data_IF_634554149973
#
_entry.id   IF_634554149973
#
_cell.length_a   1.000
_cell.length_b   1.000
_cell.length_c   1.000
_cell.angle_alpha   90.00
_cell.angle_beta   90.00
_cell.angle_gamma   90.00
#
_symmetry.space_group_name_H-M   'P 1'
#
loop_
_entity.id
_entity.type
_entity.pdbx_description
1 polymer ?
#
# COMPACT_ATOMS: atom_id res chain seq x y z
N UNK A 1 14.00 75.09 42.86
CA UNK A 1 13.19 76.99 42.95
C UNK A 1 13.58 77.28 41.24
N UNK A 2 12.38 77.99 40.83
CA UNK A 2 12.73 78.46 39.47
C UNK A 2 13.04 77.68 38.13
N UNK A 3 11.92 77.62 37.16
CA UNK A 3 11.16 78.50 36.39
C UNK A 3 11.51 78.73 35.32
N UNK A 4 11.62 77.94 34.33
CA UNK A 4 10.98 78.78 32.62
C UNK A 4 11.52 79.87 31.93
N UNK A 5 11.11 80.02 30.37
CA UNK A 5 10.14 79.64 29.38
C UNK A 5 10.59 79.18 27.80
N UNK A 6 10.28 78.50 27.30
CA UNK A 6 9.19 78.78 26.42
C UNK A 6 9.44 78.84 24.94
N UNK A 7 8.65 78.42 23.91
CA UNK A 7 8.23 78.65 22.22
C UNK A 7 8.74 77.25 21.26
N UNK A 8 8.08 76.90 20.39
CA UNK A 8 6.86 77.05 19.78
C UNK A 8 6.62 76.02 18.83
N UNK A 9 5.07 76.49 18.39
CA UNK A 9 4.20 75.39 17.56
C UNK A 9 4.99 75.10 16.04
N UNK A 10 4.53 73.80 15.52
CA UNK A 10 4.40 73.17 14.21
C UNK A 10 3.67 72.33 14.09
N UNK A 11 2.24 72.11 13.90
CA UNK A 11 1.46 71.30 13.03
C UNK A 11 1.47 70.72 11.71
N UNK A 12 1.86 69.43 11.42
CA UNK A 12 1.78 68.78 10.19
C UNK A 12 1.24 67.65 9.91
N UNK A 13 -0.25 68.21 9.33
CA UNK A 13 -0.57 67.02 8.79
C UNK A 13 -0.43 65.89 8.34
N UNK A 14 0.15 64.37 8.47
CA UNK A 14 0.70 63.78 7.15
C UNK A 14 -0.07 62.44 7.33
N UNK A 15 -0.69 62.20 6.09
CA UNK A 15 -1.45 60.78 5.63
C UNK A 15 -1.03 59.47 6.14
N UNK A 16 -1.29 58.74 6.52
CA UNK A 16 -0.70 57.53 6.85
C UNK A 16 -1.26 56.45 5.58
N UNK A 17 0.06 56.30 4.18
CA UNK A 17 -0.04 55.45 3.15
C UNK A 17 0.06 54.29 3.59
N UNK A 18 -0.93 53.08 3.98
CA UNK A 18 -0.45 51.66 4.18
C UNK A 18 0.15 51.14 3.04
N UNK A 19 1.12 50.90 3.84
CA UNK A 19 2.03 49.93 2.45
C UNK A 19 0.91 48.38 2.66
N UNK A 20 0.30 48.17 1.76
CA UNK A 20 0.20 46.80 1.86
C UNK A 20 1.38 45.76 1.66
N UNK A 21 1.34 44.74 2.10
CA UNK A 21 2.03 43.68 2.35
C UNK A 21 2.21 42.86 0.75
N UNK A 22 3.20 42.55 0.52
CA UNK A 22 3.61 42.03 -1.02
C UNK A 22 3.13 40.62 -0.69
N UNK A 23 2.98 40.27 0.00
CA UNK A 23 2.14 38.53 1.07
C UNK A 23 0.71 38.28 0.75
N UNK A 24 0.14 39.71 0.92
CA UNK A 24 -1.47 39.42 0.85
C UNK A 24 -2.02 39.32 -0.80
N UNK A 25 -1.19 40.23 -1.56
CA UNK A 25 -1.31 40.08 -3.30
C UNK A 25 -0.72 38.41 -3.45
N UNK A 26 -0.14 37.77 -3.09
CA UNK A 26 0.36 36.44 -3.69
C UNK A 26 -0.44 35.24 -2.90
N UNK A 27 -0.95 35.27 -1.60
CA UNK A 27 -2.37 34.90 -0.97
C UNK A 27 -3.37 34.99 -1.65
N UNK A 28 -3.74 36.14 -2.41
CA UNK A 28 -5.17 36.71 -2.81
C UNK A 28 -4.77 35.57 -4.62
N UNK A 29 -3.73 36.02 -5.11
CA UNK A 29 -3.93 35.15 -5.85
C UNK A 29 -3.55 34.04 -6.14
N UNK A 30 -2.79 33.14 -5.45
CA UNK A 30 -2.81 31.82 -4.92
C UNK A 30 -4.72 31.22 -4.85
N UNK A 31 -5.20 31.42 -3.84
CA UNK A 31 -6.83 31.71 -3.48
C UNK A 31 -7.60 31.79 -4.66
N UNK A 32 -7.08 32.74 -5.81
CA UNK A 32 -7.82 33.10 -6.78
C UNK A 32 -7.81 31.79 -8.00
N UNK A 33 -6.67 31.13 -7.89
CA UNK A 33 -6.00 30.27 -9.25
C UNK A 33 -6.81 29.27 -8.84
N UNK A 34 -6.77 28.26 -7.63
CA UNK A 34 -6.96 27.19 -7.04
C UNK A 34 -8.83 27.72 -6.87
N UNK A 35 -9.91 28.76 -6.72
CA UNK A 35 -10.81 28.70 -7.11
C UNK A 35 -11.05 28.95 -8.80
N UNK A 36 -10.31 28.79 -9.27
CA UNK A 36 -10.82 28.78 -11.16
C UNK A 36 -10.27 27.52 -11.79
N UNK A 37 -9.95 26.81 -10.93
CA UNK A 37 -10.20 25.20 -11.02
C UNK A 37 -10.75 24.05 -10.91
N UNK A 38 -12.38 24.77 -10.59
CA UNK A 38 -13.17 24.12 -10.18
C UNK A 38 -14.46 24.78 -10.96
N UNK A 39 -15.13 24.39 -12.08
CA UNK A 39 -16.21 25.15 -12.44
C UNK A 39 -16.56 23.74 -13.49
N UNK A 40 -17.97 22.71 -13.06
CA UNK A 40 -18.75 22.22 -13.51
C UNK A 40 -18.79 22.76 -14.60
N UNK A 41 -19.32 22.32 -16.15
CA UNK A 41 -20.32 22.80 -16.80
C UNK A 41 -21.03 22.13 -16.93
N UNK A 42 -22.41 22.26 -16.05
CA UNK A 42 -23.58 22.43 -16.40
C UNK A 42 -24.43 22.91 -17.39
N UNK A 43 -25.15 22.12 -18.09
CA UNK A 43 -26.10 22.21 -18.91
C UNK A 43 -27.27 21.72 -18.68
N UNK A 44 -28.45 22.73 -18.45
CA UNK A 44 -29.56 22.52 -17.90
C UNK A 44 -30.78 21.83 -19.12
N UNK A 45 -31.43 20.65 -18.89
CA UNK A 45 -32.25 20.05 -19.65
C UNK A 45 -33.00 18.87 -18.53
N UNK A 46 -34.07 18.97 -18.55
CA UNK A 46 -35.02 18.17 -17.39
C UNK A 46 -35.26 16.66 -17.59
N UNK A 47 -35.40 16.51 -16.69
CA UNK A 47 -36.06 15.00 -16.51
C UNK A 47 -35.60 13.39 -16.28
N UNK A 48 -34.58 12.98 -15.48
CA UNK A 48 -34.01 11.79 -15.47
C UNK A 48 -32.61 12.10 -15.70
N UNK A 49 -31.95 12.72 -14.63
CA UNK A 49 -30.61 13.31 -14.84
C UNK A 49 -29.67 12.17 -14.69
N UNK A 50 -29.10 10.83 -15.62
CA UNK A 50 -28.08 10.84 -15.88
C UNK A 50 -26.72 11.62 -15.60
N UNK A 51 -26.08 11.85 -14.50
CA UNK A 51 -25.33 11.98 -14.22
C UNK A 51 -24.17 12.39 -14.80
N UNK A 52 -23.83 13.16 -15.62
CA UNK A 52 -23.01 13.30 -17.29
C UNK A 52 -22.16 13.14 -16.55
N UNK A 53 -21.02 12.51 -17.37
CA UNK A 53 -19.98 12.66 -17.09
C UNK A 53 -18.60 14.05 -17.02
N UNK A 54 -17.90 13.99 -15.52
CA UNK A 54 -17.31 15.79 -16.11
C UNK A 54 -16.20 15.40 -15.53
N UNK A 55 -15.13 15.99 -16.78
CA UNK A 55 -13.91 16.15 -16.67
C UNK A 55 -13.36 17.50 -16.58
N UNK A 56 -12.47 17.44 -15.34
CA UNK A 56 -11.31 17.79 -14.28
C UNK A 56 -10.17 18.43 -15.20
N UNK A 57 -9.62 19.51 -15.62
CA UNK A 57 -8.76 19.83 -16.10
C UNK A 57 -7.47 20.42 -15.27
N UNK A 58 -7.19 19.09 -15.11
CA UNK A 58 -5.71 18.91 -14.29
C UNK A 58 -4.20 20.39 -15.22
N UNK A 59 -4.37 19.91 -16.43
CA UNK A 59 -3.00 20.41 -17.27
C UNK A 59 -3.88 20.45 -18.70
N UNK A 60 -3.59 22.11 -19.45
CA UNK A 60 -3.78 22.04 -20.77
C UNK A 60 -2.46 21.83 -21.47
N UNK A 61 -1.66 22.44 -20.98
CA UNK A 61 -0.44 22.15 -22.03
C UNK A 61 0.98 22.20 -21.09
N UNK A 62 1.99 21.72 -21.54
CA UNK A 62 2.10 20.98 -23.30
C UNK A 62 1.54 20.03 -23.29
N UNK A 63 0.62 19.14 -22.27
CA UNK A 63 -0.01 17.70 -22.68
C UNK A 63 -1.34 18.27 -22.27
N UNK A 64 -2.15 17.65 -22.87
CA UNK A 64 -3.54 17.67 -21.57
C UNK A 64 -3.89 16.84 -21.09
N UNK A 65 -4.02 16.96 -19.75
CA UNK A 65 -4.43 15.81 -18.25
C UNK A 65 -5.60 16.15 -17.81
N UNK A 66 -6.25 15.03 -17.61
CA UNK A 66 -7.51 15.27 -17.13
C UNK A 66 -7.95 14.25 -15.71
N UNK A 67 -8.75 14.30 -14.98
CA UNK A 67 -9.76 13.39 -14.20
C UNK A 67 -11.00 13.59 -14.83
N UNK A 68 -11.74 12.11 -15.34
CA UNK A 68 -12.78 11.83 -16.11
C UNK A 68 -13.59 11.57 -14.32
N UNK A 69 -14.82 12.09 -13.70
CA UNK A 69 -15.45 11.42 -13.26
C UNK A 69 -17.08 11.48 -13.27
N UNK A 70 -17.47 9.88 -12.85
CA UNK A 70 -19.06 9.62 -13.50
C UNK A 70 -19.57 8.86 -12.17
N UNK A 71 -20.91 8.64 -12.05
CA UNK A 71 -21.40 8.17 -11.07
C UNK A 71 -21.69 6.84 -11.51
N UNK A 72 -21.30 5.24 -11.22
CA UNK A 72 -21.39 4.35 -11.91
C UNK A 72 -22.12 3.22 -11.00
N UNK A 73 -22.78 2.66 -11.33
CA UNK A 73 -23.82 1.63 -10.68
C UNK A 73 -22.90 0.48 -10.91
N UNK A 74 -22.41 -0.55 -10.37
CA UNK A 74 -21.35 -1.86 -10.60
C UNK A 74 -22.55 -2.82 -9.77
N UNK A 75 -22.88 -3.35 -10.97
CA UNK A 75 -23.99 -4.54 -11.36
C UNK A 75 -23.69 -5.87 -10.42
N UNK A 76 -22.26 -6.30 -11.04
CA UNK A 76 -21.28 -7.36 -10.32
C UNK A 76 -20.96 -7.19 -8.91
N UNK A 77 -20.75 -5.63 -8.76
CA UNK A 77 -20.40 -5.88 -6.55
C UNK A 77 -21.18 -5.65 -6.18
N UNK A 78 -22.65 -6.28 -6.14
CA UNK A 78 -23.34 -6.14 -4.81
C UNK A 78 -24.44 -4.60 -5.42
N UNK A 79 -24.27 -4.22 -6.48
CA UNK A 79 -25.19 -3.58 -7.10
C UNK A 79 -24.99 -1.72 -6.13
N UNK A 80 -23.77 -1.40 -6.08
CA UNK A 80 -23.56 -0.62 -5.26
C UNK A 80 -22.75 0.54 -6.07
N UNK A 81 -23.59 1.49 -6.07
CA UNK A 81 -23.10 3.06 -6.96
C UNK A 81 -21.87 3.58 -6.29
N UNK A 82 -20.90 4.29 -6.95
CA UNK A 82 -19.44 4.79 -6.71
C UNK A 82 -19.58 5.96 -7.72
N UNK A 83 -18.52 6.63 -7.01
CA UNK A 83 -18.11 8.06 -7.89
C UNK A 83 -16.66 7.22 -8.23
N UNK A 84 -16.57 7.53 -9.65
CA UNK A 84 -15.31 6.76 -10.68
C UNK A 84 -14.47 7.62 -10.56
N UNK A 85 -13.64 8.10 -9.98
CA UNK A 85 -12.69 9.35 -10.98
C UNK A 85 -11.55 8.17 -11.04
N UNK A 86 -11.16 9.04 -12.47
CA UNK A 86 -10.02 8.12 -13.65
C UNK A 86 -9.15 9.47 -14.33
N UNK A 87 -8.06 9.20 -14.13
CA UNK A 87 -7.07 9.92 -15.07
C UNK A 87 -7.01 10.07 -16.19
N UNK A 88 -6.48 10.61 -17.22
CA UNK A 88 -6.34 10.64 -18.50
C UNK A 88 -5.11 11.38 -19.21
N UNK A 89 -3.70 10.43 -19.37
CA UNK A 89 -2.86 11.44 -19.89
C UNK A 89 -1.41 11.35 -18.74
N UNK A 90 -1.81 11.08 -17.25
CA UNK A 90 -0.08 10.86 -17.11
C UNK A 90 0.76 9.85 -17.29
N UNK A 91 0.20 8.84 -17.87
CA UNK A 91 1.16 7.82 -18.43
C UNK A 91 2.33 8.55 -19.84
N UNK A 92 2.02 9.69 -20.52
CA UNK A 92 3.12 10.36 -21.30
C UNK A 92 3.89 11.14 -20.10
N UNK A 93 3.88 10.85 -18.88
CA UNK A 93 4.71 11.73 -17.78
C UNK A 93 5.30 10.41 -17.01
N UNK A 94 5.26 9.07 -17.85
CA UNK A 94 5.65 8.25 -17.27
C UNK A 94 4.98 7.37 -15.93
N UNK A 95 4.39 8.55 -15.73
CA UNK A 95 3.16 8.18 -14.31
C UNK A 95 2.00 7.05 -14.66
N UNK A 96 1.51 6.21 -14.39
CA UNK A 96 0.22 5.24 -14.60
C UNK A 96 -0.19 6.10 -14.38
N UNK A 97 -1.67 5.67 -15.15
CA UNK A 97 -2.90 6.44 -15.33
C UNK A 97 -3.44 5.94 -13.69
N UNK A 98 -4.77 7.13 -13.05
CA UNK A 98 -5.09 6.39 -11.43
C UNK A 98 -6.46 6.03 -11.83
N UNK A 99 -7.23 5.07 -11.04
CA UNK A 99 -8.05 4.64 -10.76
C UNK A 99 -8.25 5.11 -9.33
N UNK A 100 -9.77 5.70 -8.55
CA UNK A 100 -10.35 5.63 -7.51
C UNK A 100 -11.55 5.56 -7.45
N UNK A 101 -12.06 4.44 -7.12
CA UNK A 101 -13.51 3.80 -6.93
C UNK A 101 -14.02 4.57 -5.24
N UNK A 102 -15.09 5.18 -5.24
CA UNK A 102 -15.63 6.14 -4.23
C UNK A 102 -17.09 5.28 -3.63
N UNK A 103 -17.26 4.50 -2.88
CA UNK A 103 -18.59 4.57 -2.12
C UNK A 103 -19.53 5.78 -2.48
N UNK A 104 -20.38 6.11 -2.93
CA UNK A 104 -21.48 6.51 -3.41
C UNK A 104 -22.35 7.02 -2.54
N UNK A 105 -22.91 7.83 -1.27
CA UNK A 105 -23.60 8.04 -0.05
C UNK A 105 -24.31 9.14 -0.20
N UNK A 106 -25.30 8.97 0.90
CA UNK A 106 -26.58 9.81 0.38
C UNK A 106 -26.34 11.54 0.74
N UNK A 107 -25.31 11.79 1.46
CA UNK A 107 -24.60 12.73 1.87
C UNK A 107 -24.18 13.75 0.59
N UNK A 108 -23.45 13.02 -0.20
CA UNK A 108 -22.69 13.47 -1.27
C UNK A 108 -23.99 13.89 -2.51
N UNK A 109 -24.04 15.16 -2.30
CA UNK A 109 -24.78 16.23 -2.96
C UNK A 109 -24.11 16.66 -4.65
N UNK A 110 -23.24 16.03 -4.82
CA UNK A 110 -22.01 16.17 -5.90
C UNK A 110 -21.26 15.18 -5.60
N UNK A 111 -20.00 15.40 -6.42
CA UNK A 111 -18.73 14.60 -6.86
C UNK A 111 -17.53 15.14 -5.78
N UNK A 112 -16.90 14.28 -4.50
CA UNK A 112 -15.99 15.09 -4.25
C UNK A 112 -14.86 15.36 -4.61
N UNK A 113 -14.26 16.48 -3.87
CA UNK A 113 -13.18 17.60 -4.68
C UNK A 113 -11.50 17.08 -4.09
N UNK A 114 -11.85 16.21 -3.05
CA UNK A 114 -10.59 15.60 -2.72
C UNK A 114 -9.79 14.88 -3.54
N UNK A 115 -10.70 13.81 -3.72
CA UNK A 115 -9.78 12.76 -5.13
C UNK A 115 -9.42 13.67 -6.27
N UNK A 116 -9.84 14.60 -6.70
CA UNK A 116 -8.98 15.16 -7.72
C UNK A 116 -8.08 15.79 -7.20
N UNK A 117 -7.77 16.61 -5.83
CA UNK A 117 -6.61 17.20 -5.81
C UNK A 117 -5.54 16.19 -5.12
N UNK A 118 -5.84 14.74 -5.06
CA UNK A 118 -5.04 14.02 -4.96
C UNK A 118 -4.40 13.39 -5.84
N UNK A 119 -5.06 13.65 -7.44
CA UNK A 119 -4.64 13.21 -8.78
C UNK A 119 -3.66 14.72 -8.60
N UNK A 120 -3.60 15.13 -8.60
CA UNK A 120 -3.42 17.04 -9.03
C UNK A 120 -1.96 17.10 -8.21
N UNK A 121 -1.71 16.55 -6.90
CA UNK A 121 -0.48 15.86 -6.43
C UNK A 121 0.44 14.71 -6.60
N UNK A 122 0.30 14.27 -7.33
CA UNK A 122 0.32 12.75 -7.86
C UNK A 122 0.91 13.29 -9.70
N UNK A 123 0.36 14.20 -10.19
CA UNK A 123 0.89 14.94 -11.33
C UNK A 123 2.00 16.01 -10.92
N UNK A 124 1.60 16.36 -9.96
CA UNK A 124 3.12 17.47 -9.48
C UNK A 124 4.62 16.51 -9.56
N UNK A 125 4.24 15.63 -8.46
CA UNK A 125 5.36 14.75 -8.21
C UNK A 125 6.02 14.21 -9.41
N UNK A 126 4.69 13.46 -10.53
CA UNK A 126 5.41 13.19 -11.85
C UNK A 126 6.57 13.96 -12.68
N UNK A 127 5.86 15.27 -12.99
CA UNK A 127 6.68 16.11 -13.50
C UNK A 127 8.08 16.71 -12.78
N UNK A 128 7.85 16.53 -11.17
CA UNK A 128 9.41 16.93 -10.60
C UNK A 128 10.21 15.52 -10.77
N UNK A 129 9.69 14.34 -12.21
CA UNK A 129 10.74 13.10 -11.65
C UNK A 129 10.24 12.07 -10.96
N UNK A 130 9.28 12.22 -10.32
CA UNK A 130 9.02 10.74 -9.05
C UNK A 130 7.40 10.61 -9.20
N UNK A 131 7.35 8.99 -9.86
CA UNK A 131 6.16 8.90 -10.04
C UNK A 131 5.48 7.66 -8.66
N UNK A 132 4.65 7.48 -8.34
CA UNK A 132 4.04 6.51 -7.51
C UNK A 132 3.61 4.94 -8.76
N UNK A 133 4.27 3.81 -7.90
CA UNK A 133 3.58 2.82 -8.48
C UNK A 133 3.09 1.55 -7.77
N UNK A 134 3.08 0.10 -8.59
CA UNK A 134 2.48 -0.68 -7.61
C UNK A 134 3.05 -1.03 -6.12
N UNK A 135 2.13 -0.70 -5.12
CA UNK A 135 2.27 -1.18 -3.64
C UNK A 135 3.04 0.49 -2.97
N UNK A 136 3.18 1.53 -3.74
CA UNK A 136 3.54 2.82 -3.24
C UNK A 136 2.29 3.31 -2.60
N UNK A 137 2.55 4.20 -2.00
CA UNK A 137 1.36 5.12 -0.94
C UNK A 137 1.50 6.08 -0.73
N UNK A 138 0.39 7.08 -0.89
CA UNK A 138 0.42 8.86 0.05
C UNK A 138 -0.26 8.72 1.05
N UNK A 139 0.39 9.20 2.21
CA UNK A 139 -0.31 9.32 3.23
C UNK A 139 -0.54 11.38 3.27
N UNK A 140 -1.80 11.10 4.20
CA UNK A 140 -2.44 12.32 4.46
C UNK A 140 -2.18 13.02 5.79
N UNK A 141 -1.62 14.50 5.90
CA UNK A 141 -1.45 14.93 7.01
C UNK A 141 -2.78 14.90 7.46
N UNK A 142 -2.58 15.34 8.76
CA UNK A 142 -3.18 15.36 9.83
C UNK A 142 -4.34 16.63 9.55
N UNK A 143 -5.62 16.94 9.83
CA UNK A 143 -6.05 18.04 9.13
C UNK A 143 -7.46 18.25 9.97
N UNK A 144 -8.21 19.39 10.68
CA UNK A 144 -9.53 19.19 10.95
C UNK A 144 -10.68 18.63 10.42
N UNK A 145 -10.32 19.27 8.63
CA UNK A 145 -11.09 18.98 7.58
C UNK A 145 -11.19 17.82 7.15
N UNK A 146 -10.26 16.84 7.65
CA UNK A 146 -9.27 15.43 6.47
C UNK A 146 -9.54 15.34 5.23
N UNK A 147 -9.16 13.91 4.98
CA UNK A 147 -9.51 13.77 3.54
C UNK A 147 -11.23 13.16 3.26
N UNK A 148 -12.07 13.69 2.58
CA UNK A 148 -13.56 13.36 2.54
C UNK A 148 -13.92 13.52 3.36
N UNK A 149 -13.88 15.32 4.25
CA UNK A 149 -14.42 15.14 5.69
C UNK A 149 -14.19 14.33 6.72
N UNK A 150 -13.84 13.30 6.65
CA UNK A 150 -12.72 12.19 7.47
C UNK A 150 -11.95 12.73 8.46
N UNK A 151 -11.24 12.27 9.09
CA UNK A 151 -10.12 12.62 10.40
C UNK A 151 -9.62 11.61 10.26
N UNK A 152 -10.49 10.21 9.70
CA UNK A 152 -9.70 8.98 10.53
C UNK A 152 -9.20 8.44 8.83
N UNK A 153 -9.02 9.29 7.22
CA UNK A 153 -8.57 8.40 6.42
C UNK A 153 -7.53 8.72 6.41
N UNK A 154 -6.15 8.08 6.55
CA UNK A 154 -4.91 7.90 6.65
C UNK A 154 -3.90 8.71 5.11
N UNK A 155 -4.28 7.79 4.40
CA UNK A 155 -4.05 7.81 3.22
C UNK A 155 -4.59 6.66 2.19
N UNK A 156 -3.79 6.97 1.08
CA UNK A 156 -4.30 6.02 0.03
C UNK A 156 -2.87 4.67 -0.27
N UNK A 157 -3.34 3.75 -0.85
CA UNK A 157 -2.26 2.35 -1.25
C UNK A 157 -2.75 2.28 -2.77
N UNK A 158 -1.61 2.12 -3.32
CA UNK A 158 -1.49 2.12 -4.85
C UNK A 158 -1.37 0.53 -5.12
N UNK A 159 -1.79 0.14 -5.93
CA UNK A 159 -1.93 -1.04 -6.39
C UNK A 159 -2.44 -1.51 -7.88
N UNK A 160 -1.76 -2.44 -8.40
CA UNK A 160 -1.94 -3.04 -10.13
C UNK A 160 -3.05 -3.44 -10.05
N UNK A 161 -4.25 -3.39 -10.92
CA UNK A 161 -5.22 -4.54 -11.54
C UNK A 161 -4.19 -5.65 -11.51
N UNK A 162 -5.19 -6.46 -10.85
CA UNK A 162 -4.53 -8.31 -10.76
C UNK A 162 -5.99 -9.33 -10.16
N UNK A 163 -7.03 -8.70 -11.17
CA UNK A 163 -8.47 -9.89 -11.79
C UNK A 163 -9.39 -8.92 -11.10
N UNK A 164 -9.47 -8.17 -10.54
CA UNK A 164 -10.70 -7.48 -10.18
C UNK A 164 -12.16 -7.47 -10.83
N UNK A 165 -13.16 -7.55 -10.51
CA UNK A 165 -14.21 -6.87 -11.54
C UNK A 165 -13.85 -5.55 -12.53
N UNK A 166 -13.79 -5.53 -13.34
CA UNK A 166 -14.00 -3.84 -14.10
C UNK A 166 -15.34 -4.02 -14.71
N UNK A 167 -16.22 -4.69 -14.83
CA UNK A 167 -17.65 -4.62 -15.80
C UNK A 167 -18.43 -4.00 -15.39
N UNK A 168 -18.78 -2.91 -16.18
CA UNK A 168 -19.42 -1.35 -16.11
C UNK A 168 -18.43 -0.42 -15.90
N UNK A 169 -17.70 -0.61 -15.94
CA UNK A 169 -16.10 0.53 -15.41
C UNK A 169 -15.45 0.59 -16.92
N UNK A 170 -14.64 1.04 -17.82
CA UNK A 170 -13.90 1.21 -18.34
C UNK A 170 -12.94 -0.35 -18.20
N UNK A 171 -13.51 -1.20 -19.23
CA UNK A 171 -12.12 -1.90 -19.44
C UNK A 171 -10.91 -1.68 -19.89
N UNK A 172 -9.71 -2.65 -18.82
CA UNK A 172 -8.54 -2.51 -19.02
C UNK A 172 -7.90 -2.10 -20.47
N UNK A 173 -8.73 -3.01 -21.31
CA UNK A 173 -7.96 -3.46 -22.61
C UNK A 173 -8.23 -2.42 -23.54
N UNK A 174 -8.60 -1.46 -23.11
CA UNK A 174 -9.26 0.28 -23.50
C UNK A 174 -8.43 1.25 -23.31
N UNK A 175 -7.51 1.39 -22.51
CA UNK A 175 -6.52 1.96 -21.72
C UNK A 175 -4.76 1.96 -21.14
N UNK A 176 -4.84 0.47 -21.25
CA UNK A 176 -3.40 -0.03 -20.68
C UNK A 176 -3.76 -0.35 -19.25
N UNK A 177 -2.59 -0.36 -18.23
CA UNK A 177 -2.44 0.13 -17.42
C UNK A 177 -2.97 0.88 -16.48
N UNK A 178 -4.10 0.64 -15.21
CA UNK A 178 -4.13 1.25 -14.38
C UNK A 178 -3.29 1.08 -13.17
N UNK A 179 -4.01 2.14 -12.31
CA UNK A 179 -3.05 2.08 -10.40
C UNK A 179 -4.07 2.24 -10.24
N UNK A 180 -5.03 1.34 -9.19
CA UNK A 180 -6.11 1.46 -8.61
C UNK A 180 -5.61 2.09 -7.11
N UNK A 181 -6.32 3.13 -6.45
CA UNK A 181 -6.02 3.99 -5.50
C UNK A 181 -6.94 3.22 -4.51
N UNK A 182 -6.73 2.68 -3.27
CA UNK A 182 -7.52 2.19 -2.08
C UNK A 182 -7.02 3.00 -1.35
N UNK A 183 -8.39 3.53 -0.40
CA UNK A 183 -8.54 4.11 0.79
C UNK A 183 -8.29 3.38 2.06
N UNK A 184 -7.15 4.09 2.88
CA UNK A 184 -6.15 3.47 4.15
C UNK A 184 -6.55 4.35 5.55
N UNK A 185 -7.54 3.56 6.26
CA UNK A 185 -7.84 4.09 7.32
C UNK A 185 -6.29 4.78 7.92
N UNK A 186 -6.73 5.66 9.66
CA UNK A 186 -5.34 6.09 10.28
C UNK A 186 -4.60 5.29 10.77
N UNK A 187 -4.92 4.35 11.61
CA UNK A 187 -4.59 3.23 11.91
C UNK A 187 -3.60 1.89 11.11
N UNK A 188 -4.39 2.44 10.09
CA UNK A 188 -3.32 1.16 9.29
C UNK A 188 -2.46 1.56 8.75
N UNK A 189 -2.02 3.28 9.15
CA UNK A 189 -0.46 3.41 8.44
C UNK A 189 0.70 2.79 8.73
N UNK A 190 1.15 2.13 9.93
CA UNK A 190 2.27 1.65 9.64
C UNK A 190 2.06 0.21 8.92
N UNK A 191 1.21 -0.50 8.73
CA UNK A 191 1.12 -1.81 7.53
C UNK A 191 0.94 -1.05 6.23
N UNK A 192 0.48 0.40 6.20
CA UNK A 192 0.81 0.96 4.32
C UNK A 192 2.01 1.47 4.15
N UNK A 193 2.91 1.75 5.45
CA UNK A 193 4.27 2.14 5.41
C UNK A 193 5.04 0.78 5.01
N UNK A 194 5.37 -0.17 5.83
CA UNK A 194 6.09 -1.26 5.77
C UNK A 194 5.67 -2.55 5.43
N UNK A 195 4.44 -2.81 5.46
CA UNK A 195 3.71 -4.23 5.09
C UNK A 195 2.55 -3.82 4.15
N UNK A 196 2.75 -3.21 2.74
CA UNK A 196 1.37 -3.04 2.00
C UNK A 196 0.67 -3.67 1.33
N UNK A 197 1.72 -5.21 1.11
CA UNK A 197 1.04 -6.56 0.87
C UNK A 197 0.28 -6.69 1.91
N UNK A 198 0.59 -6.84 2.72
CA UNK A 198 -0.16 -7.46 4.11
C UNK A 198 -1.55 -6.99 4.20
N UNK A 199 -1.23 -5.45 3.98
CA UNK A 199 -2.69 -4.65 4.34
C UNK A 199 -3.69 -4.40 2.92
N UNK A 200 -2.91 -4.58 2.01
CA UNK A 200 -3.67 -5.09 0.41
C UNK A 200 -4.39 -6.32 0.67
N UNK A 201 -4.15 -7.37 1.02
CA UNK A 201 -4.99 -8.83 1.13
C UNK A 201 -5.85 -9.03 2.35
N UNK A 202 -5.37 -7.93 3.58
CA UNK A 202 -6.17 -8.00 4.79
C UNK A 202 -7.29 -7.17 3.58
N UNK A 203 -7.40 -6.22 3.08
CA UNK A 203 -8.55 -5.44 3.05
C UNK A 203 -9.42 -6.38 1.73
N UNK A 204 -8.48 -7.01 1.30
CA UNK A 204 -9.60 -8.29 -0.01
C UNK A 204 -9.82 -8.83 0.89
N UNK A 205 -9.48 -9.58 2.14
CA UNK A 205 -10.21 -10.39 2.96
C UNK A 205 -11.48 -10.08 3.59
N UNK A 206 -11.49 -8.95 3.70
CA UNK A 206 -12.36 -7.88 4.45
C UNK A 206 -13.68 -7.89 3.76
N UNK A 207 -12.97 -7.38 2.64
CA UNK A 207 -14.32 -7.28 0.90
C UNK A 207 -14.58 -8.16 0.68
N UNK A 208 -14.07 -9.26 0.65
CA UNK A 208 -14.22 -11.20 0.19
C UNK A 208 -13.76 -11.11 -0.92
N UNK A 209 -12.90 -10.17 -1.53
CA UNK A 209 -12.62 -10.19 -3.09
C UNK A 209 -11.07 -10.41 -3.21
N UNK A 210 -10.81 -10.81 -3.82
CA UNK A 210 -9.07 -11.23 -3.96
C UNK A 210 -8.25 -10.55 -4.91
N UNK A 211 -7.57 -9.85 -4.90
CA UNK A 211 -6.86 -9.97 -3.79
C UNK A 211 -6.75 -8.95 -2.79
N UNK A 212 -7.56 -7.61 -3.53
CA UNK A 212 -8.20 -6.61 -2.84
C UNK A 212 -9.26 -6.09 -3.92
N UNK A 213 -10.65 -5.57 -3.37
CA UNK A 213 -11.46 -4.99 -3.78
C UNK A 213 -10.96 -3.30 -4.48
N UNK A 214 -12.00 -2.92 -5.49
CA UNK A 214 -11.14 -1.85 -5.91
C UNK A 214 -12.29 -0.63 -5.21
N UNK A 215 -13.27 -0.82 -4.28
CA UNK A 215 -14.18 0.22 -3.87
C UNK A 215 -13.78 0.85 -2.59
N UNK A 216 -13.54 2.04 -2.39
CA UNK A 216 -13.34 2.54 -1.19
C UNK A 216 -14.72 3.12 -0.13
N UNK A 217 -14.56 2.58 0.69
CA UNK A 217 -15.63 3.33 1.33
C UNK A 217 -14.77 4.30 2.03
N UNK A 218 -15.54 5.32 2.90
CA UNK A 218 -14.82 6.25 3.51
C UNK A 218 -14.70 6.51 5.36
N UNK A 219 -16.06 5.65 5.36
CA UNK A 219 -16.24 5.29 6.97
C UNK A 219 -16.51 3.91 7.53
N UNK A 220 -15.43 3.05 6.29
CA UNK A 220 -14.93 1.76 7.35
C UNK A 220 -14.57 1.60 8.60
N UNK A 221 -14.50 0.74 9.36
CA UNK A 221 -13.84 0.42 10.34
C UNK A 221 -12.30 0.13 10.18
N UNK A 222 -11.15 0.32 10.67
CA UNK A 222 -10.05 -0.09 10.44
C UNK A 222 -9.66 -1.73 10.75
N UNK A 223 -8.90 -2.11 9.44
CA UNK A 223 -8.70 -3.67 9.51
C UNK A 223 -7.72 -4.35 10.56
N UNK A 224 -6.86 -3.09 10.66
CA UNK A 224 -5.76 -3.39 12.13
C UNK A 224 -5.83 -2.28 12.92
N UNK A 225 -5.52 -2.72 14.24
CA UNK A 225 -6.04 -1.52 15.43
C UNK A 225 -4.67 -1.26 16.48
N UNK A 226 -4.13 -1.81 16.46
CA UNK A 226 -2.77 -2.45 17.46
C UNK A 226 -1.16 -3.29 16.91
N UNK A 227 -0.85 -2.76 16.37
CA UNK A 227 0.54 -3.27 15.61
C UNK A 227 1.51 -3.58 16.57
N UNK A 228 1.58 -3.32 17.81
CA UNK A 228 2.31 -3.69 18.85
C UNK A 228 2.21 -5.30 19.27
N UNK A 229 1.10 -6.11 18.60
CA UNK A 229 0.43 -7.01 19.35
C UNK A 229 0.83 -8.12 17.86
N UNK A 230 1.14 -7.54 16.22
CA UNK A 230 1.64 -8.25 15.63
C UNK A 230 3.17 -9.18 15.89
N UNK A 231 3.22 -10.36 14.95
CA UNK A 231 4.54 -10.43 14.91
C UNK A 231 5.75 -9.56 14.36
N UNK A 232 4.83 -8.60 13.62
CA UNK A 232 5.52 -7.59 13.35
C UNK A 232 6.37 -6.82 14.52
N UNK A 233 6.10 -6.50 15.50
CA UNK A 233 6.45 -5.76 16.44
C UNK A 233 7.77 -6.27 16.79
N UNK A 234 7.87 -7.72 16.69
CA UNK A 234 9.68 -8.45 17.22
C UNK A 234 10.43 -8.03 16.49
N UNK A 235 10.37 -7.60 15.47
CA UNK A 235 11.42 -6.82 14.31
C UNK A 235 12.04 -5.61 15.08
N UNK A 236 10.91 -4.93 15.64
CA UNK A 236 11.17 -3.51 16.24
C UNK A 236 12.68 -3.90 16.80
N UNK A 237 12.94 -4.91 17.87
CA UNK A 237 13.67 -4.76 18.93
C UNK A 237 14.71 -5.95 18.56
N UNK A 238 14.50 -7.13 17.51
CA UNK A 238 15.30 -8.03 16.76
C UNK A 238 16.22 -7.28 15.74
N UNK A 239 15.79 -6.36 14.84
CA UNK A 239 16.57 -5.66 13.76
C UNK A 239 16.89 -4.21 14.17
N UNK A 240 17.92 -3.92 15.38
CA UNK A 240 17.85 -2.51 15.57
C UNK A 240 18.42 -1.65 14.67
N UNK A 241 19.05 -2.11 13.31
CA UNK A 241 19.47 -1.16 12.61
C UNK A 241 18.54 -0.82 11.52
N UNK A 242 17.70 -1.18 11.17
CA UNK A 242 16.35 -0.75 10.54
C UNK A 242 15.69 0.41 11.42
N UNK A 243 15.76 1.69 10.56
CA UNK A 243 15.46 2.73 11.76
C UNK A 243 13.72 3.00 11.59
N UNK A 244 13.00 1.77 11.41
CA UNK A 244 12.35 2.42 12.20
C UNK A 244 11.37 0.99 12.60
N UNK A 245 12.04 0.17 12.55
CA UNK A 245 11.91 -1.36 12.91
C UNK A 245 10.84 -2.12 12.43
N UNK A 246 11.20 -2.28 10.63
CA UNK A 246 10.53 -2.80 9.67
C UNK A 246 11.13 -3.82 9.32
N UNK A 247 10.25 -5.01 8.65
CA UNK A 247 10.77 -5.80 7.64
C UNK A 247 10.90 -5.13 6.56
N UNK A 248 12.14 -5.47 6.49
CA UNK A 248 12.70 -4.79 4.91
C UNK A 248 12.10 -5.64 3.64
N UNK A 249 11.04 -4.78 2.91
CA UNK A 249 10.69 -5.16 1.47
C UNK A 249 11.52 -4.91 0.88
N UNK A 250 11.48 -6.48 0.02
CA UNK A 250 12.43 -6.41 -1.61
C UNK A 250 11.17 -6.52 -2.46
N UNK A 251 11.40 -5.82 -3.39
CA UNK A 251 10.33 -5.52 -5.09
C UNK A 251 11.03 -6.61 -5.45
N UNK A 252 10.47 -7.29 -6.31
CA UNK A 252 10.15 -8.39 -7.43
C UNK A 252 11.09 -10.04 -6.76
N UNK A 253 10.28 -10.10 -5.47
CA UNK A 253 10.84 -11.04 -4.78
C UNK A 253 9.18 -11.31 -4.19
N UNK A 254 9.25 -12.84 -4.58
CA UNK A 254 8.21 -13.77 -4.15
C UNK A 254 8.40 -14.69 -2.84
N UNK A 255 7.05 -15.05 -1.95
CA UNK A 255 7.56 -15.87 -1.17
C UNK A 255 6.49 -16.87 -1.45
N UNK A 256 6.40 -17.83 -1.30
CA UNK A 256 5.08 -19.12 -1.75
C UNK A 256 5.72 -20.30 -0.87
N UNK A 257 4.71 -20.91 -0.93
CA UNK A 257 4.57 -22.59 0.02
C UNK A 257 3.78 -23.51 -0.61
N UNK A 258 4.61 -24.64 -1.27
CA UNK A 258 3.77 -25.26 -2.10
C UNK A 258 3.38 -26.50 -1.41
N UNK A 259 2.05 -27.14 -1.86
CA UNK A 259 1.53 -28.35 -1.07
C UNK A 259 2.31 -29.44 -0.71
N UNK A 260 3.74 -29.66 -1.37
CA UNK A 260 4.70 -30.39 -0.81
C UNK A 260 5.77 -30.12 0.18
N UNK A 261 5.31 -29.37 0.84
CA UNK A 261 5.98 -28.08 1.81
C UNK A 261 7.39 -27.93 1.77
N UNK A 262 7.35 -27.59 0.49
CA UNK A 262 8.65 -26.29 -0.29
C UNK A 262 7.94 -25.09 -0.05
N UNK A 263 8.79 -24.68 0.35
CA UNK A 263 8.73 -22.92 0.41
C UNK A 263 10.10 -22.74 -0.52
N UNK A 264 9.46 -21.84 -1.72
CA UNK A 264 10.22 -21.15 -2.65
C UNK A 264 10.43 -19.48 -2.32
N UNK A 265 11.33 -19.04 -2.41
CA UNK A 265 11.60 -17.40 -1.98
C UNK A 265 12.31 -17.21 -3.21
N UNK A 266 11.65 -16.71 -4.23
CA UNK A 266 12.18 -15.93 -5.54
C UNK A 266 12.40 -14.80 -5.93
N UNK A 267 13.85 -14.49 -6.11
CA UNK A 267 14.58 -12.88 -6.11
C UNK A 267 14.94 -13.22 -7.41
N UNK A 268 14.54 -11.58 -8.02
CA UNK A 268 14.72 -11.19 -9.22
C UNK A 268 16.45 -10.77 -9.52
N UNK A 269 17.22 -11.16 -10.72
CA UNK A 269 18.39 -10.87 -10.53
C UNK A 269 18.57 -9.46 -10.30
N UNK A 270 18.38 -8.91 -10.71
CA UNK A 270 17.99 -7.12 -10.60
C UNK A 270 18.13 -6.71 -9.37
N UNK A 271 17.73 -7.45 -8.79
CA UNK A 271 17.53 -7.45 -7.04
C UNK A 271 18.87 -7.15 -6.30
N UNK A 272 19.79 -7.84 -6.85
CA UNK A 272 20.61 -8.26 -5.91
C UNK A 272 21.74 -7.20 -4.93
N UNK A 273 22.02 -5.78 -5.99
CA UNK A 273 22.36 -4.81 -5.14
C UNK A 273 21.62 -4.55 -4.16
N UNK A 274 20.56 -4.56 -3.90
CA UNK A 274 19.43 -4.01 -3.16
C UNK A 274 19.34 -5.22 -1.86
N UNK A 275 19.35 -6.48 -2.20
CA UNK A 275 19.96 -7.61 -1.17
C UNK A 275 21.20 -7.42 -0.42
N UNK A 276 22.04 -7.09 -1.30
CA UNK A 276 23.54 -7.36 -0.93
C UNK A 276 23.35 -5.76 0.43
N UNK A 277 23.15 -5.04 -0.15
CA UNK A 277 22.45 -3.78 0.95
C UNK A 277 21.77 -4.04 1.92
N UNK A 278 20.87 -4.76 1.96
CA UNK A 278 19.92 -4.90 3.64
C UNK A 278 20.66 -6.32 4.27
N UNK A 279 21.41 -7.22 3.62
CA UNK A 279 22.90 -8.16 3.80
C UNK A 279 23.81 -7.79 4.65
N UNK A 280 24.05 -6.33 3.96
CA UNK A 280 25.25 -5.82 5.11
C UNK A 280 25.36 -5.37 6.29
N UNK A 281 23.82 -5.04 6.43
CA UNK A 281 23.24 -4.39 8.15
C UNK A 281 23.06 -5.54 9.11
N UNK A 282 23.20 -6.46 8.19
CA UNK A 282 22.65 -7.75 9.39
C UNK A 282 24.11 -8.58 9.62
N UNK A 283 24.40 -9.16 11.20
CA UNK A 283 25.87 -9.58 11.63
C UNK A 283 25.12 -10.89 12.16
N UNK A 284 25.55 -12.44 11.77
CA UNK A 284 25.26 -13.48 11.97
C UNK A 284 25.20 -13.61 13.53
N UNK A 285 26.71 -12.91 14.03
CA UNK A 285 27.21 -13.15 15.52
C UNK A 285 26.46 -12.06 16.55
N UNK A 286 26.08 -11.70 16.16
CA UNK A 286 25.01 -10.98 17.12
C UNK A 286 23.17 -11.26 17.64
N UNK A 287 23.05 -12.58 17.29
CA UNK A 287 21.66 -12.92 17.56
C UNK A 287 20.66 -12.64 16.38
N UNK A 288 21.40 -11.77 15.09
CA UNK A 288 20.12 -11.09 14.46
C UNK A 288 19.15 -12.01 13.66
N UNK A 289 18.14 -11.46 13.57
CA UNK A 289 16.86 -12.00 12.89
C UNK A 289 17.28 -11.44 11.05
N UNK A 290 17.45 -12.28 10.10
CA UNK A 290 17.53 -11.74 8.98
C UNK A 290 15.84 -11.80 8.26
N UNK A 291 15.45 -10.97 8.33
CA UNK A 291 13.94 -10.47 8.05
C UNK A 291 13.68 -10.39 6.33
N UNK A 292 12.43 -10.52 5.90
CA UNK A 292 12.56 -10.30 4.47
C UNK A 292 10.89 -10.07 4.30
N UNK A 293 10.28 -9.09 3.56
CA UNK A 293 9.04 -8.87 2.79
C UNK A 293 9.19 -9.15 1.55
N UNK A 294 8.28 -9.58 0.73
CA UNK A 294 7.63 -10.22 -0.49
C UNK A 294 6.72 -9.19 -0.64
N UNK A 295 6.72 -9.18 -2.41
CA UNK A 295 5.86 -8.92 -3.40
C UNK A 295 4.47 -9.96 -3.30
N UNK A 296 3.04 -9.49 -3.99
CA UNK A 296 1.94 -10.51 -4.01
C UNK A 296 2.34 -11.02 -5.46
N UNK A 297 2.15 -12.47 -5.22
CA UNK A 297 2.71 -13.46 -6.35
C UNK A 297 1.65 -13.68 -6.67
N UNK A 298 1.34 -12.64 -7.86
CA UNK A 298 0.31 -13.03 -8.63
C UNK A 298 -0.13 -14.89 -9.58
N UNK A 299 1.14 -15.39 -9.63
CA UNK A 299 0.77 -17.14 -9.59
C UNK A 299 0.11 -18.24 -8.38
N UNK A 300 0.47 -17.53 -7.53
CA UNK A 300 -0.36 -17.91 -6.54
C UNK A 300 -1.90 -18.42 -6.32
N UNK A 301 -2.30 -19.28 -5.76
CA UNK A 301 -3.73 -19.85 -6.11
C UNK A 301 -4.45 -19.43 -4.49
N UNK A 302 -3.39 -18.46 -3.93
CA UNK A 302 -3.83 -18.26 -2.65
C UNK A 302 -3.19 -17.31 -1.95
N UNK A 303 -3.23 -16.78 -1.27
CA UNK A 303 -2.36 -16.11 0.40
C UNK A 303 -2.66 -16.49 1.40
N UNK A 304 -1.76 -16.70 2.03
CA UNK A 304 -1.98 -16.41 3.56
C UNK A 304 -2.51 -14.64 3.98
N UNK A 305 -3.69 -14.71 4.76
CA UNK A 305 -3.86 -13.16 5.46
C UNK A 305 -3.36 -12.88 7.11
N UNK A 306 -2.56 -12.18 7.73
CA UNK A 306 -3.12 -11.99 9.14
C UNK A 306 -4.05 -11.15 9.26
N UNK A 307 -5.09 -12.13 9.85
CA UNK A 307 -6.84 -11.08 10.54
C UNK A 307 -6.61 -11.06 11.61
N UNK A 308 -6.39 -9.36 12.19
CA UNK A 308 -6.46 -8.78 13.58
C UNK A 308 -8.20 -8.97 14.11
N UNK A 309 -8.62 -9.54 14.45
CA UNK A 309 -9.81 -9.39 15.07
C UNK A 309 -10.03 -8.19 16.19
N UNK A 310 -11.12 -7.36 16.60
CA UNK A 310 -11.55 -6.10 17.21
C UNK A 310 -10.86 -6.40 18.47
N UNK A 311 -11.11 -7.80 19.43
CA UNK A 311 -10.17 -8.00 20.56
C UNK A 311 -8.94 -7.78 20.16
N UNK A 312 -7.76 -8.09 19.19
CA UNK A 312 -6.35 -7.76 19.35
C UNK A 312 -6.03 -9.12 18.69
N UNK A 313 -6.45 -10.11 18.87
CA UNK A 313 -6.07 -10.79 18.32
C UNK A 313 -5.75 -11.66 16.70
N UNK A 314 -4.59 -12.13 16.65
CA UNK A 314 -4.16 -12.55 15.73
C UNK A 314 -4.63 -13.56 14.80
N UNK A 315 -5.03 -14.01 13.43
CA UNK A 315 -5.22 -15.06 12.97
C UNK A 315 -5.04 -15.60 11.47
N UNK A 316 -4.42 -16.32 11.42
CA UNK A 316 -3.69 -17.06 9.97
C UNK A 316 -5.47 -17.38 9.20
N UNK A 317 -5.69 -16.94 8.26
CA UNK A 317 -6.52 -16.97 6.94
C UNK A 317 -6.17 -17.12 5.94
N UNK A 318 -6.64 -18.00 5.00
CA UNK A 318 -6.37 -18.21 3.77
C UNK A 318 -7.48 -17.28 2.57
N UNK A 319 -6.68 -16.47 1.61
CA UNK A 319 -7.83 -16.04 0.31
C UNK A 319 -7.41 -16.23 -1.01
N UNK A 320 -8.15 -17.07 -1.45
CA UNK A 320 -8.16 -17.67 -2.75
C UNK A 320 -8.24 -16.91 -4.12
N UNK A 321 -7.42 -17.12 -4.88
CA UNK A 321 -7.28 -15.73 -6.45
C UNK A 321 -8.90 -16.59 -7.03
N UNK A 322 -8.87 -17.91 -7.08
CA UNK A 322 -10.25 -18.38 -7.85
C UNK A 322 -11.50 -17.36 -7.73
N UNK A 323 -11.83 -17.00 -9.00
CA UNK A 323 -13.08 -16.12 -8.89
C UNK A 323 -14.43 -16.58 -9.17
N UNK A 324 -14.44 -18.19 -8.80
CA UNK A 324 -15.65 -18.69 -9.35
C UNK A 324 -16.15 -19.33 -7.54
N UNK A 325 -16.82 -18.34 -6.99
CA UNK A 325 -17.32 -19.13 -5.52
C UNK A 325 -17.89 -17.88 -4.95
N UNK A 326 -18.69 -17.77 -5.29
CA UNK A 326 -19.58 -16.26 -4.26
C UNK A 326 -20.41 -17.08 -3.15
N UNK A 327 -20.20 -17.09 -2.23
CA UNK A 327 -20.66 -17.73 -0.75
C UNK A 327 -20.94 -18.98 0.17
N UNK A 328 -21.46 -18.47 1.28
CA UNK A 328 -21.35 -19.59 2.17
C UNK A 328 -20.59 -20.72 2.65
N UNK A 329 -20.13 -20.90 4.01
CA UNK A 329 -20.02 -21.66 4.33
C UNK A 329 -20.17 -23.05 4.05
N UNK A 330 -19.10 -24.00 4.34
CA UNK A 330 -19.87 -25.50 3.86
C UNK A 330 -19.08 -25.80 2.72
N UNK A 331 -18.43 -26.63 2.56
CA UNK A 331 -17.58 -27.98 1.97
C UNK A 331 -17.07 -27.31 0.49
N UNK A 332 -15.99 -28.00 0.53
CA UNK A 332 -15.31 -28.06 -0.70
C UNK A 332 -13.78 -27.32 -1.00
N UNK A 333 -13.16 -27.20 -0.37
CA UNK A 333 -11.63 -26.61 -0.23
C UNK A 333 -11.08 -27.32 -1.79
N UNK A 334 -10.62 -26.88 -3.01
CA UNK A 334 -9.59 -26.97 -3.80
C UNK A 334 -8.54 -27.02 -3.34
N UNK A 335 -7.58 -28.08 -3.63
CA UNK A 335 -6.39 -28.24 -3.15
C UNK A 335 -5.86 -26.96 -3.37
N UNK A 336 -4.83 -25.47 -2.57
CA UNK A 336 -4.03 -24.69 -3.45
C UNK A 336 -2.81 -25.27 -3.48
N UNK A 337 -2.25 -25.28 -4.42
CA UNK A 337 -0.92 -25.92 -5.07
C UNK A 337 0.51 -24.78 -4.81
N UNK A 338 -0.17 -23.54 -4.07
CA UNK A 338 0.94 -22.59 -4.25
C UNK A 338 0.07 -21.33 -3.34
N UNK A 339 0.63 -21.43 -2.45
CA UNK A 339 0.30 -20.26 -1.63
C UNK A 339 1.37 -18.90 -0.92
N UNK A 340 1.03 -17.93 -1.61
CA UNK A 340 1.80 -16.95 -1.12
C UNK A 340 1.90 -16.58 0.16
N UNK A 341 3.43 -16.18 0.95
CA UNK A 341 3.56 -15.41 1.88
C UNK A 341 3.70 -13.88 2.16
N UNK A 342 3.57 -13.42 3.14
CA UNK A 342 3.94 -12.22 3.33
C UNK A 342 5.41 -11.40 3.55
N UNK A 343 6.09 -12.77 4.36
CA UNK A 343 7.30 -12.10 4.89
C UNK A 343 8.02 -13.79 5.40
N UNK A 344 9.51 -14.06 5.21
CA UNK A 344 9.98 -14.51 5.85
C UNK A 344 11.19 -14.06 6.70
N UNK A 345 11.39 -14.65 8.23
CA UNK A 345 11.91 -14.24 9.05
C UNK A 345 12.99 -15.77 9.42
N UNK A 346 14.26 -15.41 9.62
CA UNK A 346 15.10 -16.59 9.92
C UNK A 346 16.36 -15.80 11.22
N UNK A 347 16.32 -16.96 12.11
CA UNK A 347 16.98 -16.54 13.51
C UNK A 347 17.81 -17.75 14.03
N UNK A 348 19.22 -17.43 14.24
CA UNK A 348 20.09 -18.26 14.64
C UNK A 348 19.50 -18.93 15.96
N UNK A 349 19.88 -20.49 16.65
CA UNK A 349 19.72 -20.95 17.94
C UNK A 349 20.55 -19.95 18.96
N UNK A 350 19.53 -19.66 20.24
CA UNK A 350 20.79 -19.55 21.19
C UNK A 350 20.88 -20.30 21.94
N UNK A 351 21.68 -21.32 22.26
CA UNK A 351 22.50 -21.85 23.61
C UNK A 351 23.48 -23.17 22.70
N UNK A 352 24.22 -23.62 24.19
CA UNK A 352 25.03 -24.47 24.00
C UNK A 352 24.68 -25.91 23.40
N UNK A 353 23.09 -25.99 24.39
CA UNK A 353 22.59 -27.65 23.48
C UNK A 353 22.34 -27.07 22.09
N UNK A 354 23.24 -28.28 20.98
CA UNK A 354 23.03 -28.75 20.05
C UNK A 354 21.97 -29.17 19.92
N UNK A 355 20.65 -29.40 19.96
CA UNK A 355 19.94 -30.26 19.88
C UNK A 355 19.77 -29.99 17.91
N UNK A 356 20.30 -30.66 17.31
CA UNK A 356 20.19 -30.76 15.09
C UNK A 356 18.15 -30.63 14.91
N UNK A 357 18.82 -29.48 14.28
CA UNK A 357 17.88 -29.32 13.44
C UNK A 357 17.21 -27.83 13.22
N UNK A 358 16.28 -27.67 11.46
CA UNK A 358 15.87 -26.54 11.52
C UNK A 358 14.35 -26.71 11.44
N UNK A 359 13.68 -25.65 12.00
CA UNK A 359 12.74 -25.46 12.02
C UNK A 359 11.91 -24.23 11.49
N UNK A 360 10.44 -24.55 10.88
CA UNK A 360 9.82 -23.51 10.37
C UNK A 360 8.64 -23.15 10.67
N UNK A 361 8.11 -22.36 10.66
CA UNK A 361 6.30 -22.25 11.38
C UNK A 361 5.76 -20.91 11.04
N UNK A 362 4.63 -21.03 10.13
CA UNK A 362 3.69 -20.45 9.61
C UNK A 362 3.36 -19.32 10.98
N UNK A 363 3.65 -18.20 10.94
CA UNK A 363 3.12 -17.21 11.96
C UNK A 363 2.67 -15.74 10.79
N UNK A 364 1.43 -15.53 11.56
CA UNK A 364 0.49 -14.76 10.60
C UNK A 364 0.13 -15.10 9.47
N UNK A 365 0.65 -13.97 8.72
CA UNK A 365 0.88 -14.51 6.96
C UNK A 365 2.15 -14.62 6.95
N UNK A 366 3.36 -15.25 7.23
CA UNK A 366 4.84 -15.27 7.12
C UNK A 366 5.29 -16.70 7.57
N UNK A 367 6.45 -16.51 7.34
CA UNK A 367 7.36 -18.05 7.73
C UNK A 367 8.81 -17.56 8.90
N UNK A 368 8.49 -17.87 10.04
CA UNK A 368 9.47 -17.83 11.38
C UNK A 368 10.44 -19.07 10.69
N UNK A 369 11.78 -19.26 10.70
CA UNK A 369 12.44 -19.62 10.91
C UNK A 369 13.47 -19.88 11.88
N UNK A 370 14.07 -21.23 12.42
CA UNK A 370 15.18 -21.16 13.41
C UNK A 370 16.28 -22.29 12.66
N UNK A 371 16.96 -22.07 12.61
CA UNK A 371 18.22 -22.48 11.61
C UNK A 371 19.44 -22.62 12.70
N UNK A 372 20.49 -23.27 12.64
CA UNK A 372 22.05 -23.27 13.06
C UNK A 372 22.56 -22.26 11.94
N UNK A 373 23.70 -22.00 13.04
CA UNK A 373 24.80 -20.45 12.40
C UNK A 373 25.42 -21.04 11.35
N UNK A 374 25.70 -22.05 10.99
CA UNK A 374 26.41 -22.90 9.99
C UNK A 374 25.31 -22.49 8.51
N UNK A 375 24.21 -22.77 8.76
CA UNK A 375 23.27 -23.05 7.62
C UNK A 375 23.07 -21.67 7.34
N UNK A 376 22.96 -20.47 8.39
CA UNK A 376 22.75 -19.01 8.01
C UNK A 376 23.65 -18.63 7.52
N UNK A 377 25.00 -18.59 7.84
CA UNK A 377 26.26 -18.45 7.17
C UNK A 377 26.28 -19.01 5.48
N UNK A 378 25.93 -19.65 5.16
CA UNK A 378 25.77 -20.43 4.35
C UNK A 378 25.11 -19.98 2.90
N UNK A 379 23.59 -19.82 3.74
CA UNK A 379 22.58 -19.02 2.95
C UNK A 379 23.03 -17.49 3.01
N UNK A 380 23.53 -16.88 3.42
CA UNK A 380 24.17 -15.20 3.62
C UNK A 380 25.12 -15.41 2.45
N UNK A 381 26.43 -16.15 2.33
CA UNK A 381 27.19 -16.20 1.22
C UNK A 381 26.30 -16.35 -0.09
N UNK A 382 25.26 -17.60 -0.29
CA UNK A 382 24.70 -18.13 -1.48
C UNK A 382 24.28 -16.85 -1.89
N UNK A 383 23.32 -16.17 -0.94
CA UNK A 383 22.61 -14.80 -1.08
C UNK A 383 23.58 -13.64 -1.64
N UNK A 384 24.45 -13.27 -1.06
CA UNK A 384 25.76 -12.60 -1.71
C UNK A 384 26.03 -12.69 -3.13
N UNK A 385 26.18 -14.13 -3.37
CA UNK A 385 26.73 -14.59 -4.72
C UNK A 385 25.95 -14.58 -5.81
N UNK A 386 24.10 -14.58 -5.22
CA UNK A 386 23.44 -14.69 -6.45
C UNK A 386 23.56 -15.74 -6.67
N UNK A 387 23.84 -16.85 -5.82
CA UNK A 387 23.37 -18.03 -6.13
C UNK A 387 22.28 -19.08 -5.65
N UNK A 388 21.56 -19.84 -6.29
CA UNK A 388 20.67 -20.67 -5.42
C UNK A 388 20.54 -21.52 -4.35
N UNK A 389 20.31 -21.41 -3.49
CA UNK A 389 20.31 -22.24 -2.10
C UNK A 389 18.87 -23.08 -1.00
N UNK A 390 19.51 -23.78 -0.94
CA UNK A 390 18.77 -24.75 -0.01
C UNK A 390 18.81 -25.34 1.18
N UNK A 391 17.26 -24.49 1.98
CA UNK A 391 17.77 -24.94 3.65
C UNK A 391 16.93 -26.39 3.31
N UNK A 392 17.55 -27.26 4.05
CA UNK A 392 16.44 -28.39 4.53
C UNK A 392 15.91 -28.17 5.98
N UNK A 393 14.79 -28.55 5.88
CA UNK A 393 13.46 -28.69 7.16
C UNK A 393 13.70 -29.95 7.84
N UNK A 394 13.69 -30.09 9.19
CA UNK A 394 13.43 -31.36 9.87
C UNK A 394 12.05 -31.21 9.87
N UNK A 395 11.43 -30.07 10.38
CA UNK A 395 9.91 -29.64 10.64
C UNK A 395 8.97 -28.63 9.91
N UNK A 396 8.33 -28.63 9.06
CA UNK A 396 7.38 -27.21 8.93
C UNK A 396 6.45 -27.74 9.62
N UNK A 397 5.77 -26.46 10.21
CA UNK A 397 4.28 -26.28 11.28
C UNK A 397 3.64 -25.66 9.93
N UNK A 398 2.46 -25.40 10.00
CA UNK A 398 1.50 -25.06 8.80
C UNK A 398 0.09 -24.82 10.22
N UNK A 399 -0.36 -23.35 9.76
CA UNK A 399 -1.25 -23.18 10.48
C UNK A 399 -2.57 -24.10 10.39
N UNK A 400 -2.87 -24.59 9.16
CA UNK A 400 -4.04 -26.29 9.22
C UNK A 400 -3.67 -27.15 10.09
N UNK A 401 -2.76 -27.80 9.93
CA UNK A 401 -2.07 -29.59 10.49
C UNK A 401 -1.75 -29.26 11.70
N UNK A 402 -2.27 -30.08 12.56
CA UNK A 402 -1.82 -30.45 13.92
C UNK A 402 -0.70 -31.59 13.60
N UNK A 403 0.06 -32.04 12.63
CA UNK A 403 1.15 -32.83 12.78
C UNK A 403 2.03 -31.71 11.47
N UNK A 404 3.57 -31.35 12.33
CA UNK A 404 4.03 -31.02 11.16
C UNK A 404 4.80 -31.54 10.01
N UNK A 405 4.93 -31.17 8.79
CA UNK A 405 5.65 -31.66 7.73
C UNK A 405 7.20 -31.99 7.86
N UNK A 406 7.43 -33.26 7.47
CA UNK A 406 9.46 -33.54 7.44
C UNK A 406 9.42 -33.89 6.14
N UNK A 407 10.61 -33.54 5.72
CA UNK A 407 11.04 -34.00 4.59
C UNK A 407 10.92 -32.69 3.79
N UNK A 408 11.05 -31.27 4.49
CA UNK A 408 10.50 -30.09 3.56
C UNK A 408 11.79 -28.89 3.25
N UNK A 409 11.76 -28.06 2.93
CA UNK A 409 12.55 -27.16 2.69
C UNK A 409 12.16 -25.83 2.13
N UNK A 410 13.44 -24.84 2.36
CA UNK A 410 13.25 -23.53 1.60
C UNK A 410 14.30 -23.25 0.65
N UNK A 411 13.84 -22.87 -0.52
CA UNK A 411 14.48 -22.74 -1.69
C UNK A 411 14.31 -21.30 -1.79
N UNK A 412 15.74 -21.08 -1.77
CA UNK A 412 15.94 -19.26 -2.26
C UNK A 412 16.70 -19.73 -3.78
N UNK A 413 15.63 -18.83 -4.83
CA UNK A 413 15.79 -18.73 -6.38
C UNK A 413 16.21 -18.18 -6.71
N UNK A 414 17.67 -17.86 -7.79
CA UNK A 414 17.40 -16.39 -8.57
C UNK A 414 16.67 -16.48 -9.77
N UNK A 415 15.77 -15.29 -10.21
CA UNK A 415 15.30 -15.25 -11.80
C UNK A 415 16.06 -14.67 -12.23
N UNK A 416 17.37 -14.66 -13.29
CA UNK A 416 17.23 -14.11 -14.15
C UNK A 416 16.68 -14.19 -15.50
N UNK A 417 16.29 -13.09 -16.00
CA UNK A 417 15.07 -12.41 -17.16
C UNK A 417 16.45 -12.53 -18.23
N UNK A 418 15.73 -13.33 -19.51
CA UNK A 418 16.62 -12.99 -20.84
C UNK A 418 16.78 -11.61 -20.84
N UNK A 419 18.27 -11.57 -21.33
CA UNK A 419 18.89 -10.31 -21.46
C UNK A 419 19.31 -9.59 -20.05
N UNK A 420 19.47 -10.24 -18.66
CA UNK A 420 20.18 -9.76 -17.49
C UNK A 420 21.81 -10.48 -17.73
#
# INVERSE_FOLDING_TARGET
MSRTPATGSHRLVGKSRRLVRQRDIEQSQQHSTEERLARPLTRQRGEEAEVADVDFVLQEAPQRIVVRVSLVTLVCCGQKTVWSYRTHGLSRLGQTDLLLLLEHIAIDNAAPADPVALFAGVLKKAKEGSTVGDMDHTVFQASERGFLGSQYTGGVLYFLESGQCFHGLVHPADFGSLLACRLVHRRELPYLLHSPTRLLLRLGAEDGVYPCGLISNRYRPPVFYEPARSVMSMFREAVPHLSEGLVPRLRDCNLTLESNGIVVVSISGRRQADLASLLSVYAPDTDGVLALAGELCQSADAHLVARESPGGEFETVLTTADLAGWGTAGHGWGVCWVTGLGFIALSTRLGAADQQGCLAAIVEDGLGVICSRQDMWSLLQSLNEAEDFVLPLDWLFLHDRREPMRSSSIRFVWRHLPGE
#
